data_IF_732601099000
#
_entry.id   IF_732601099000
#
_cell.length_a   1.000
_cell.length_b   1.000
_cell.length_c   1.000
_cell.angle_alpha   90.00
_cell.angle_beta   90.00
_cell.angle_gamma   90.00
#
_symmetry.space_group_name_H-M   'P 1'
#
loop_
_entity.id
_entity.type
_entity.pdbx_description
1 polymer ?
#
# COMPACT_ATOMS: atom_id res chain seq x y z
N UNK A 1 15.64 -24.76 -30.59
CA UNK A 1 14.69 -25.39 -29.77
C UNK A 1 14.39 -24.02 -29.38
N UNK A 2 13.10 -23.78 -29.35
CA UNK A 2 12.58 -22.93 -28.63
C UNK A 2 12.60 -23.03 -26.90
N UNK A 3 13.25 -22.05 -26.03
CA UNK A 3 13.78 -22.64 -24.51
C UNK A 3 12.74 -22.07 -23.56
N UNK A 4 11.79 -23.36 -23.63
CA UNK A 4 10.23 -23.28 -22.16
C UNK A 4 10.28 -22.40 -21.21
N UNK A 5 10.37 -20.85 -21.18
CA UNK A 5 10.18 -20.92 -20.16
C UNK A 5 9.00 -20.83 -19.09
N UNK A 6 8.95 -20.73 -17.59
CA UNK A 6 7.78 -21.84 -17.32
C UNK A 6 7.61 -20.59 -15.93
N UNK A 7 6.54 -20.45 -15.48
CA UNK A 7 6.12 -19.99 -14.71
C UNK A 7 5.29 -20.25 -13.70
N UNK A 8 5.59 -20.35 -12.72
CA UNK A 8 5.21 -21.32 -11.66
C UNK A 8 4.59 -20.73 -10.21
N UNK A 9 3.85 -21.61 -9.31
CA UNK A 9 3.82 -20.94 -7.91
C UNK A 9 5.00 -21.17 -7.23
N UNK A 10 5.32 -20.50 -5.65
CA UNK A 10 6.41 -21.00 -5.54
C UNK A 10 6.19 -22.43 -4.19
N UNK A 11 7.12 -22.80 -3.89
CA UNK A 11 6.91 -23.46 -2.59
C UNK A 11 8.13 -23.40 -1.72
N UNK A 12 8.04 -24.29 -0.29
CA UNK A 12 9.15 -24.33 0.34
C UNK A 12 10.10 -24.86 -0.64
N UNK A 13 10.37 -25.57 -1.57
CA UNK A 13 11.70 -25.84 -1.91
C UNK A 13 12.31 -25.18 -2.97
N UNK A 14 11.45 -24.02 -3.45
CA UNK A 14 12.26 -22.71 -4.24
C UNK A 14 13.05 -22.02 -3.62
N UNK A 15 12.72 -21.92 -2.13
CA UNK A 15 13.89 -21.15 -1.48
C UNK A 15 15.27 -20.68 -1.75
N UNK A 16 16.39 -21.72 -2.10
CA UNK A 16 17.55 -21.43 -2.35
C UNK A 16 17.34 -21.00 -3.39
N UNK A 17 16.98 -21.68 -4.70
CA UNK A 17 16.33 -21.04 -5.44
C UNK A 17 16.20 -18.80 -5.60
N UNK A 18 15.26 -18.78 -4.82
CA UNK A 18 15.20 -17.20 -4.52
C UNK A 18 16.58 -16.45 -3.90
N UNK A 19 17.02 -17.32 -2.91
CA UNK A 19 18.16 -16.98 -2.41
C UNK A 19 19.77 -16.92 -3.28
N UNK A 20 19.53 -17.88 -4.66
CA UNK A 20 20.76 -17.47 -5.00
C UNK A 20 20.33 -16.65 -6.59
N UNK A 21 19.07 -15.87 -6.30
CA UNK A 21 19.42 -14.80 -7.17
C UNK A 21 20.39 -13.35 -7.21
N UNK A 22 20.80 -12.81 -7.87
CA UNK A 22 21.60 -11.31 -7.97
C UNK A 22 20.18 -10.97 -8.19
N UNK A 23 19.56 -10.22 -6.99
CA UNK A 23 18.92 -8.85 -6.93
C UNK A 23 18.94 -7.85 -6.81
N UNK A 24 20.16 -7.53 -6.12
CA UNK A 24 20.92 -6.27 -6.35
C UNK A 24 20.53 -5.14 -4.51
N UNK A 25 19.90 -6.36 -4.05
CA UNK A 25 19.01 -6.13 -2.62
C UNK A 25 19.65 -6.77 -1.34
N UNK A 26 20.74 -6.19 -0.27
CA UNK A 26 21.64 -6.94 0.29
C UNK A 26 20.68 -7.98 1.68
N UNK A 27 19.14 -6.63 1.76
CA UNK A 27 18.64 -7.42 2.48
C UNK A 27 16.98 -7.41 2.49
N UNK A 28 16.85 -8.61 1.37
CA UNK A 28 15.77 -8.65 0.52
C UNK A 28 14.95 -9.34 1.77
N UNK A 29 13.88 -8.06 1.65
CA UNK A 29 13.00 -8.57 2.85
C UNK A 29 11.57 -9.83 2.42
N UNK A 30 11.84 -9.67 1.19
CA UNK A 30 11.12 -11.10 0.49
C UNK A 30 11.30 -12.52 0.75
N UNK A 31 12.86 -12.58 0.84
CA UNK A 31 13.40 -13.52 1.34
C UNK A 31 13.07 -13.85 2.79
N UNK A 32 13.32 -12.75 3.75
CA UNK A 32 13.25 -13.13 4.97
C UNK A 32 11.70 -13.74 5.46
N UNK A 33 10.91 -13.08 4.89
CA UNK A 33 9.01 -13.15 4.81
C UNK A 33 8.77 -14.11 4.14
N UNK A 34 9.08 -15.29 3.05
CA UNK A 34 9.06 -15.81 1.86
C UNK A 34 8.42 -17.06 2.85
N UNK A 35 8.56 -17.94 3.94
CA UNK A 35 7.85 -18.63 4.30
C UNK A 35 6.12 -18.16 4.84
N UNK A 36 6.18 -17.13 5.69
CA UNK A 36 5.18 -16.64 5.71
C UNK A 36 4.18 -15.82 4.60
N UNK A 37 4.86 -16.12 3.41
CA UNK A 37 3.92 -15.37 1.86
C UNK A 37 3.59 -16.65 1.41
N UNK A 38 3.89 -17.84 1.61
CA UNK A 38 3.48 -19.19 0.55
C UNK A 38 2.88 -20.17 1.65
N UNK A 39 3.05 -19.70 2.95
CA UNK A 39 2.03 -20.22 4.02
C UNK A 39 0.21 -19.45 3.91
N UNK A 40 0.45 -18.36 3.16
CA UNK A 40 -1.05 -17.55 3.65
C UNK A 40 -1.61 -17.79 2.54
N UNK A 41 -2.85 -17.54 2.77
CA UNK A 41 -4.41 -17.43 1.53
C UNK A 41 -4.44 -16.64 1.16
N UNK A 42 -3.77 -15.11 1.75
CA UNK A 42 -3.83 -13.97 0.50
C UNK A 42 -3.12 -13.19 0.20
N UNK A 43 -1.83 -13.88 0.08
CA UNK A 43 -0.34 -14.23 -0.49
C UNK A 43 -0.31 -15.01 -1.79
N UNK A 44 0.12 -14.60 -2.96
CA UNK A 44 0.71 -16.13 -3.76
C UNK A 44 2.25 -15.43 -4.26
N UNK A 45 3.00 -16.37 -4.67
CA UNK A 45 4.11 -15.94 -5.07
C UNK A 45 4.56 -16.46 -6.29
N UNK A 46 5.41 -16.30 -7.40
CA UNK A 46 5.51 -17.27 -8.48
C UNK A 46 6.64 -17.10 -8.79
N UNK A 47 7.46 -18.01 -9.34
CA UNK A 47 8.84 -17.69 -10.13
C UNK A 47 8.80 -18.19 -11.64
N UNK A 48 9.45 -17.46 -12.10
CA UNK A 48 9.92 -17.40 -13.78
C UNK A 48 11.52 -18.24 -13.70
N UNK A 49 11.26 -19.65 -14.41
CA UNK A 49 12.09 -20.32 -14.73
C UNK A 49 12.63 -20.50 -16.00
N UNK A 50 13.93 -20.84 -15.82
CA UNK A 50 14.52 -21.55 -17.08
C UNK A 50 15.35 -22.73 -17.24
N UNK A 51 15.63 -23.56 -17.35
CA UNK A 51 16.44 -24.47 -17.15
C UNK A 51 16.80 -24.61 -16.08
N UNK A 52 15.85 -24.68 -14.78
CA UNK A 52 15.99 -24.78 -13.24
C UNK A 52 16.61 -23.79 -13.01
N UNK A 53 16.72 -22.69 -13.33
CA UNK A 53 17.00 -21.54 -12.52
C UNK A 53 16.26 -20.37 -12.50
N UNK A 54 15.67 -19.58 -11.05
CA UNK A 54 14.81 -18.73 -11.43
C UNK A 54 15.40 -17.83 -11.98
N UNK A 55 14.95 -17.11 -12.64
CA UNK A 55 14.83 -15.62 -13.65
C UNK A 55 14.20 -14.41 -12.64
N UNK A 56 13.40 -14.84 -12.01
CA UNK A 56 12.47 -13.58 -11.48
C UNK A 56 11.90 -13.96 -10.57
N UNK A 57 11.10 -13.05 -9.23
CA UNK A 57 9.76 -13.68 -8.69
C UNK A 57 8.86 -12.48 -8.81
N UNK A 58 8.15 -12.70 -8.23
CA UNK A 58 6.95 -11.94 -8.32
C UNK A 58 5.68 -12.56 -7.68
N UNK A 59 4.28 -11.65 -7.42
CA UNK A 59 2.70 -12.51 -6.87
C UNK A 59 2.20 -11.17 -6.55
N UNK A 60 1.38 -11.30 -5.84
CA UNK A 60 0.25 -10.21 -5.44
C UNK A 60 -0.48 -10.74 -4.26
N UNK A 61 -0.73 -9.73 -3.48
CA UNK A 61 -1.56 -9.68 -2.06
C UNK A 61 -3.54 -9.20 -2.61
N UNK A 62 -4.16 -10.49 -2.20
CA UNK A 62 -5.28 -10.17 -1.86
C UNK A 62 -6.41 -9.67 -1.14
N UNK A 63 -6.89 -8.60 -1.25
CA UNK A 63 -7.93 -7.33 -0.32
C UNK A 63 -9.43 -7.81 -0.74
N UNK A 64 -9.79 -7.59 0.67
CA UNK A 64 -11.16 -7.43 -0.14
C UNK A 64 -11.93 -8.58 -0.15
N UNK A 65 -12.02 -8.88 0.63
CA UNK A 65 -12.33 -10.78 0.38
C UNK A 65 -12.31 -11.43 -0.67
N UNK A 66 -10.96 -11.06 -1.46
CA UNK A 66 -10.52 -11.51 -2.78
C UNK A 66 -10.51 -10.56 -4.09
N UNK A 67 -11.26 -9.49 -3.85
CA UNK A 67 -12.13 -8.56 -4.81
C UNK A 67 -10.59 -7.85 -5.26
N UNK A 68 -9.70 -7.49 -4.73
CA UNK A 68 -8.78 -6.77 -5.24
C UNK A 68 -7.35 -7.28 -4.73
N UNK A 69 -6.54 -7.81 -6.04
CA UNK A 69 -5.59 -8.13 -6.41
C UNK A 69 -4.07 -7.22 -6.56
N UNK A 70 -3.62 -6.84 -5.50
CA UNK A 70 -2.08 -6.06 -5.76
C UNK A 70 -0.55 -6.44 -6.15
N UNK A 71 -0.28 -6.47 -6.98
CA UNK A 71 1.04 -7.11 -7.43
C UNK A 71 1.89 -6.49 -6.86
N UNK A 72 3.08 -7.65 -6.51
CA UNK A 72 4.68 -6.96 -5.75
C UNK A 72 5.64 -8.02 -5.87
N UNK A 73 6.72 -7.56 -5.17
CA UNK A 73 7.28 -8.24 -4.68
C UNK A 73 8.27 -8.79 -5.86
N UNK A 74 8.24 -7.88 -7.02
CA UNK A 74 8.94 -8.20 -8.26
C UNK A 74 10.41 -7.95 -7.81
N UNK A 75 10.96 -9.14 -8.27
CA UNK A 75 12.77 -9.29 -8.25
C UNK A 75 12.95 -9.83 -9.71
N UNK A 76 14.55 -9.36 -9.96
CA UNK A 76 15.18 -9.74 -11.48
C UNK A 76 16.26 -10.20 -10.94
N UNK A 77 16.72 -11.10 -12.00
CA UNK A 77 18.27 -12.02 -11.33
C UNK A 77 18.75 -11.20 -12.64
N UNK A 78 20.08 -10.03 -11.76
CA UNK A 78 20.81 -9.10 -12.60
C UNK A 78 21.62 -9.51 -13.43
N UNK A 79 22.19 -11.00 -13.22
CA UNK A 79 23.00 -11.70 -14.35
C UNK A 79 21.87 -12.37 -15.72
N UNK A 80 20.81 -12.03 -15.98
CA UNK A 80 20.16 -12.60 -16.78
C UNK A 80 20.03 -11.35 -17.45
N UNK A 81 20.90 -11.72 -18.90
CA UNK A 81 21.30 -10.46 -20.39
C UNK A 81 19.84 -10.84 -20.57
N UNK A 82 18.63 -11.37 -20.26
CA UNK A 82 17.20 -11.04 -20.91
C UNK A 82 16.54 -9.95 -20.85
N UNK A 83 15.82 -9.16 -21.47
CA UNK A 83 15.20 -7.85 -21.25
C UNK A 83 13.75 -8.95 -21.40
N UNK A 84 12.71 -8.39 -20.16
CA UNK A 84 11.47 -8.72 -20.38
C UNK A 84 10.91 -9.95 -19.03
N UNK A 85 11.65 -10.46 -18.67
CA UNK A 85 11.86 -11.60 -17.36
C UNK A 85 10.15 -10.72 -16.69
N UNK A 86 10.42 -9.48 -16.35
CA UNK A 86 9.00 -8.88 -15.42
C UNK A 86 8.08 -9.21 -16.34
N UNK A 87 7.72 -8.83 -17.35
CA UNK A 87 6.61 -8.77 -17.85
C UNK A 87 6.59 -10.41 -18.00
N UNK A 88 6.92 -11.30 -18.38
CA UNK A 88 6.84 -12.89 -18.85
C UNK A 88 6.48 -13.53 -17.22
N UNK A 89 6.74 -12.98 -16.42
CA UNK A 89 6.67 -13.46 -15.12
C UNK A 89 5.26 -13.07 -14.65
N UNK A 90 4.58 -11.85 -14.79
CA UNK A 90 3.59 -11.19 -14.46
C UNK A 90 2.17 -11.06 -15.47
N UNK A 91 2.64 -11.47 -16.42
CA UNK A 91 1.37 -11.20 -17.72
C UNK A 91 0.50 -12.90 -17.60
N UNK A 92 1.01 -13.59 -17.21
CA UNK A 92 0.20 -15.23 -16.97
C UNK A 92 -0.76 -14.90 -15.48
N UNK A 93 0.21 -14.19 -14.55
CA UNK A 93 -0.46 -13.99 -13.63
C UNK A 93 -1.92 -13.13 -13.32
N UNK A 94 -1.65 -11.87 -14.17
CA UNK A 94 -2.35 -11.09 -14.26
C UNK A 94 -3.74 -11.77 -15.45
N UNK A 95 -3.54 -12.00 -16.10
CA UNK A 95 -4.38 -12.66 -17.16
C UNK A 95 -4.92 -14.21 -16.26
N UNK A 96 -4.61 -14.60 -15.44
CA UNK A 96 -5.46 -15.53 -14.89
C UNK A 96 -6.02 -14.86 -13.14
N UNK A 97 -6.07 -13.94 -12.93
CA UNK A 97 -6.43 -12.84 -11.96
C UNK A 97 -7.62 -12.60 -12.35
N UNK A 98 -7.47 -11.85 -13.58
CA UNK A 98 -9.05 -11.65 -14.58
C UNK A 98 -9.85 -12.70 -14.87
N UNK A 99 -9.72 -13.91 -15.22
CA UNK A 99 -10.30 -14.90 -15.40
C UNK A 99 -11.00 -15.07 -13.70
N UNK A 100 -10.71 -14.89 -13.04
CA UNK A 100 -10.89 -15.31 -11.67
C UNK A 100 -11.95 -14.36 -11.23
N UNK A 101 -13.35 -15.05 -11.04
CA UNK A 101 -14.39 -14.49 -10.86
C UNK A 101 -14.22 -13.73 -9.80
N UNK A 102 -13.85 -13.65 -8.90
CA UNK A 102 -13.57 -13.33 -7.28
C UNK A 102 -12.91 -11.75 -7.40
N UNK A 103 -12.12 -11.71 -8.01
CA UNK A 103 -10.99 -10.29 -8.40
C UNK A 103 -11.59 -9.33 -9.38
N UNK A 104 -12.17 -8.54 -9.24
CA UNK A 104 -12.88 -7.30 -9.32
C UNK A 104 -11.69 -6.16 -10.70
N UNK A 105 -10.45 -6.50 -9.73
CA UNK A 105 -9.45 -5.02 -9.75
C UNK A 105 -7.84 -5.80 -9.21
N UNK A 106 -6.95 -5.41 -10.88
CA UNK A 106 -6.04 -5.81 -10.39
C UNK A 106 -4.84 -4.70 -10.80
N UNK A 107 -4.03 -4.52 -9.54
CA UNK A 107 -2.88 -3.08 -9.45
C UNK A 107 -1.75 -3.42 -9.03
N UNK A 108 -0.83 -2.42 -8.98
CA UNK A 108 0.51 -2.31 -8.23
C UNK A 108 0.60 -0.72 -7.77
N UNK A 109 1.56 -0.71 -6.82
CA UNK A 109 1.88 0.26 -6.03
C UNK A 109 3.61 0.84 -6.67
N UNK A 110 3.74 1.45 -6.86
CA UNK A 110 5.20 1.15 -7.55
C UNK A 110 6.08 2.98 -6.99
N UNK A 111 7.42 3.37 -6.92
CA UNK A 111 7.95 4.25 -6.53
C UNK A 111 8.21 5.17 -8.22
N UNK A 112 7.33 6.16 -7.67
CA UNK A 112 6.86 7.41 -8.85
C UNK A 112 8.29 7.50 -9.78
N UNK A 113 9.99 7.50 -9.56
CA UNK A 113 10.98 7.19 -10.32
C UNK A 113 11.28 5.29 -10.83
N UNK A 114 10.66 4.51 -10.25
CA UNK A 114 11.36 3.76 -11.05
C UNK A 114 10.65 2.75 -11.85
N UNK A 115 11.29 3.71 -13.65
CA UNK A 115 10.58 3.70 -14.60
C UNK A 115 11.08 2.45 -15.43
N UNK A 116 11.16 1.20 -14.84
CA UNK A 116 11.48 -0.38 -14.99
C UNK A 116 10.64 -0.70 -14.61
N UNK A 117 9.66 -0.78 -13.17
CA UNK A 117 8.65 -1.24 -12.94
C UNK A 117 7.76 -0.57 -13.64
N UNK A 118 7.50 0.93 -13.90
CA UNK A 118 6.19 1.85 -14.54
C UNK A 118 5.89 1.06 -15.83
N UNK A 119 7.35 0.68 -17.19
CA UNK A 119 6.87 0.26 -18.02
C UNK A 119 6.47 -1.30 -18.15
N UNK A 120 6.70 -1.88 -16.71
CA UNK A 120 6.18 -3.18 -16.92
C UNK A 120 4.78 -3.05 -16.65
N UNK A 121 4.19 -2.54 -15.77
CA UNK A 121 2.95 -2.13 -15.11
C UNK A 121 1.90 -1.56 -16.33
N UNK A 122 2.84 -0.84 -17.50
CA UNK A 122 2.21 -0.43 -18.52
C UNK A 122 1.89 -1.26 -19.73
N UNK A 123 3.13 -2.06 -19.75
CA UNK A 123 2.81 -3.17 -20.83
C UNK A 123 1.88 -4.43 -20.40
N UNK A 124 1.82 -4.61 -19.22
CA UNK A 124 0.23 -5.20 -18.45
C UNK A 124 -0.83 -4.70 -18.62
N UNK A 125 -0.89 -3.40 -19.39
CA UNK A 125 -1.85 -2.77 -19.57
C UNK A 125 -3.06 -2.02 -18.19
N UNK A 126 -2.08 -1.93 -17.02
CA UNK A 126 -2.64 -1.08 -15.96
C UNK A 126 -2.26 -0.11 -16.27
N UNK A 127 -3.41 1.15 -16.01
CA UNK A 127 -3.63 2.14 -16.06
C UNK A 127 -2.92 2.70 -14.86
N UNK A 128 -2.55 4.07 -15.57
CA UNK A 128 -1.69 5.23 -14.05
C UNK A 128 -2.72 5.70 -13.68
N UNK A 129 -2.55 5.36 -11.98
CA UNK A 129 -3.77 6.08 -11.06
C UNK A 129 -2.62 7.45 -10.45
N UNK A 130 -3.25 7.77 -9.04
CA UNK A 130 -2.59 8.77 -8.50
C UNK A 130 -1.63 8.41 -7.59
N UNK A 131 -0.97 9.76 -7.27
CA UNK A 131 0.43 9.86 -6.79
C UNK A 131 0.35 10.07 -5.81
N UNK A 132 0.98 9.67 -4.21
CA UNK A 132 0.40 9.30 -3.19
C UNK A 132 2.56 9.82 -2.41
N UNK A 133 2.41 10.79 -1.89
CA UNK A 133 3.54 10.98 -1.14
C UNK A 133 3.54 10.39 0.76
N UNK A 134 3.79 9.41 1.23
CA UNK A 134 4.29 9.14 2.23
C UNK A 134 5.19 9.94 3.42
N UNK A 135 4.43 10.32 4.07
CA UNK A 135 5.45 10.88 5.28
C UNK A 135 4.67 9.76 6.62
N UNK A 136 6.23 9.45 7.86
CA UNK A 136 5.71 9.29 9.06
C UNK A 136 6.08 10.49 9.85
N UNK A 137 5.40 10.98 10.69
CA UNK A 137 5.70 12.27 11.45
C UNK A 137 6.03 11.37 12.55
N UNK A 138 7.49 11.75 13.08
CA UNK A 138 8.27 10.99 14.35
C UNK A 138 8.46 12.48 15.53
N UNK A 139 8.68 13.94 14.51
CA UNK A 139 9.15 14.78 15.50
C UNK A 139 8.04 15.82 15.41
N UNK A 140 7.58 15.45 16.43
CA UNK A 140 5.57 16.22 17.11
C UNK A 140 6.07 17.72 17.35
N UNK A 141 7.32 17.99 18.42
CA UNK A 141 7.73 18.97 18.38
C UNK A 141 8.33 19.59 17.52
N UNK A 142 8.68 19.63 16.52
CA UNK A 142 8.91 20.22 14.80
C UNK A 142 7.75 21.18 14.63
N UNK A 143 6.64 20.20 14.72
CA UNK A 143 4.95 21.09 14.09
C UNK A 143 4.70 22.40 14.08
N UNK A 144 4.89 23.01 13.29
CA UNK A 144 4.56 24.70 13.55
C UNK A 144 3.77 24.95 12.37
N UNK A 145 3.01 26.06 12.62
CA UNK A 145 2.30 26.48 11.55
C UNK A 145 1.18 25.70 10.98
N UNK A 146 0.58 24.97 11.64
CA UNK A 146 -0.71 24.49 11.81
C UNK A 146 -1.82 24.98 13.01
N UNK A 147 -3.08 24.66 12.39
CA UNK A 147 -4.36 25.57 13.34
C UNK A 147 -4.49 24.65 14.37
N UNK A 148 -4.38 25.24 15.70
CA UNK A 148 -4.36 24.55 16.67
C UNK A 148 -5.69 24.64 17.19
N UNK A 149 -6.23 23.22 18.29
CA UNK A 149 -7.61 22.99 18.22
C UNK A 149 -7.77 22.17 19.19
N UNK A 150 -9.47 22.08 19.47
CA UNK A 150 -9.31 20.40 20.70
C UNK A 150 -9.24 19.66 19.89
N UNK A 151 -9.06 18.22 20.37
CA UNK A 151 -8.90 16.98 20.17
C UNK A 151 -10.32 16.98 19.21
N UNK A 152 -10.30 16.13 18.11
CA UNK A 152 -11.45 15.52 17.61
C UNK A 152 -12.48 14.39 18.31
N UNK A 153 -13.62 14.61 18.33
CA UNK A 153 -15.11 13.49 19.30
C UNK A 153 -14.61 12.40 18.80
N UNK A 154 -14.41 11.35 19.16
CA UNK A 154 -14.25 9.61 18.71
C UNK A 154 -15.52 9.18 18.32
N UNK A 155 -15.63 8.56 17.17
CA UNK A 155 -16.95 8.14 16.65
C UNK A 155 -17.07 6.48 17.36
N UNK A 156 -17.50 6.44 17.94
CA UNK A 156 -17.48 4.87 18.70
C UNK A 156 -19.18 4.22 17.78
N UNK A 157 -19.91 4.63 17.06
CA UNK A 157 -21.15 3.90 16.64
C UNK A 157 -20.82 3.25 15.25
N UNK A 158 -20.96 1.93 14.92
CA UNK A 158 -20.77 1.59 13.87
C UNK A 158 -20.94 1.90 12.87
N UNK A 159 -22.18 2.17 12.80
CA UNK A 159 -23.61 2.80 11.55
C UNK A 159 -22.67 4.02 11.18
N UNK A 160 -22.33 4.60 12.33
CA UNK A 160 -22.03 6.15 11.89
C UNK A 160 -20.73 6.23 11.29
N UNK A 161 -19.68 5.38 11.36
CA UNK A 161 -18.59 4.79 10.91
C UNK A 161 -18.55 4.48 9.24
N UNK A 162 -19.14 3.64 9.06
CA UNK A 162 -19.94 2.80 7.62
C UNK A 162 -20.43 4.45 6.98
N UNK A 163 -21.57 5.30 7.28
CA UNK A 163 -21.69 6.60 6.57
C UNK A 163 -20.55 7.50 6.82
N UNK A 164 -19.87 7.65 7.09
CA UNK A 164 -18.25 8.53 7.17
C UNK A 164 -17.63 8.00 5.64
N UNK A 165 -17.38 6.62 5.98
CA UNK A 165 -16.61 5.83 5.27
C UNK A 165 -16.96 6.29 3.72
N UNK A 166 -18.57 5.65 3.32
CA UNK A 166 -19.20 6.21 2.41
C UNK A 166 -19.07 7.34 1.55
N UNK A 167 -19.12 8.41 2.57
CA UNK A 167 -18.70 10.08 2.37
C UNK A 167 -17.44 9.89 1.73
N UNK A 168 -16.52 8.75 1.48
CA UNK A 168 -15.53 9.28 1.14
C UNK A 168 -15.06 8.46 -0.34
N UNK A 169 -15.45 7.98 -1.40
CA UNK A 169 -16.29 7.37 -2.42
C UNK A 169 -15.39 8.19 -3.57
N UNK A 170 -16.11 9.85 -3.33
CA UNK A 170 -15.23 11.13 -3.87
C UNK A 170 -14.27 11.66 -3.44
N UNK A 171 -13.46 11.21 -2.98
CA UNK A 171 -12.12 12.11 -2.08
C UNK A 171 -10.72 12.56 -2.73
N UNK A 172 -10.73 13.25 -1.89
CA UNK A 172 -8.88 14.44 -2.74
C UNK A 172 -7.76 13.28 -3.09
N UNK A 173 -7.70 12.01 -2.27
CA UNK A 173 -6.45 11.56 -2.55
C UNK A 173 -6.63 10.51 -3.87
N UNK A 174 -7.79 10.08 -4.19
CA UNK A 174 -8.83 9.78 -5.74
C UNK A 174 -8.34 8.17 -5.22
N UNK A 175 -8.24 7.24 -4.01
CA UNK A 175 -7.99 6.21 -3.37
C UNK A 175 -8.58 6.36 -2.15
N UNK A 176 -8.64 4.92 -1.41
CA UNK A 176 -8.38 4.75 -0.16
C UNK A 176 -6.93 4.12 0.27
N UNK A 177 -6.57 4.96 1.52
CA UNK A 177 -5.63 4.30 1.52
C UNK A 177 -5.49 2.91 3.17
N UNK A 178 -5.68 2.02 2.24
CA UNK A 178 -6.27 0.82 3.18
C UNK A 178 -5.36 0.06 4.58
N UNK A 179 -3.65 -0.10 3.67
CA UNK A 179 -3.03 -0.23 4.40
C UNK A 179 -2.01 0.51 3.97
N UNK A 180 -0.71 0.79 5.25
CA UNK A 180 0.81 1.42 4.52
C UNK A 180 1.37 0.52 3.42
N UNK A 181 1.57 1.59 2.31
CA UNK A 181 2.01 0.74 1.29
C UNK A 181 0.69 0.45 0.37
N UNK A 182 -0.17 0.11 1.03
CA UNK A 182 -1.35 -0.15 -0.54
C UNK A 182 -2.63 0.75 -0.45
N UNK A 183 -2.60 1.62 -1.19
CA UNK A 183 -4.08 2.46 -1.37
C UNK A 183 -4.71 1.30 -2.56
N UNK A 184 -5.80 1.75 -2.04
CA UNK A 184 -6.70 0.60 -3.22
C UNK A 184 -7.77 1.57 -3.57
N UNK A 185 -8.34 1.59 -4.91
CA UNK A 185 -9.56 2.09 -5.02
C UNK A 185 -11.00 1.89 -4.19
N UNK A 186 -11.43 2.86 -3.71
CA UNK A 186 -12.89 2.76 -2.91
C UNK A 186 -13.99 1.65 -3.27
N UNK A 187 -14.17 1.02 -2.81
CA UNK A 187 -15.16 -0.49 -2.40
C UNK A 187 -15.58 -0.68 -1.06
N UNK A 188 -17.05 -1.08 -0.98
CA UNK A 188 -17.28 -1.39 0.08
C UNK A 188 -17.16 -2.48 1.04
N UNK A 189 -16.52 -3.26 -0.38
CA UNK A 189 -15.65 -4.84 0.36
C UNK A 189 -14.51 -4.29 1.53
N UNK A 190 -14.24 -3.38 0.67
CA UNK A 190 -12.86 -3.55 1.61
C UNK A 190 -13.45 -2.76 3.45
N UNK A 191 -14.32 -2.47 3.68
CA UNK A 191 -14.72 -2.45 5.03
C UNK A 191 -16.13 -3.37 5.88
N UNK A 192 -15.23 -4.22 6.17
CA UNK A 192 -16.06 -5.59 6.98
C UNK A 192 -16.08 -4.64 8.50
N UNK A 193 -17.20 -5.16 9.12
CA UNK A 193 -17.25 -4.43 10.25
C UNK A 193 -16.54 -4.73 11.67
N UNK A 194 -15.39 -5.75 11.80
CA UNK A 194 -14.22 -5.88 12.40
C UNK A 194 -13.44 -5.22 12.06
N UNK A 195 -12.83 -4.80 10.44
CA UNK A 195 -12.03 -3.96 10.21
C UNK A 195 -12.47 -2.27 10.71
N UNK A 196 -14.00 -1.95 10.45
CA UNK A 196 -14.40 -0.92 11.49
C UNK A 196 -14.08 -0.46 12.66
N UNK A 197 -14.52 -1.66 13.14
CA UNK A 197 -14.37 -1.72 14.77
C UNK A 197 -13.27 -2.15 15.27
N UNK A 198 -11.47 -1.88 14.56
CA UNK A 198 -10.21 -2.34 14.64
C UNK A 198 -10.07 -0.94 14.01
N UNK A 199 -10.52 0.08 14.03
CA UNK A 199 -10.27 1.51 13.36
C UNK A 199 -10.74 2.35 13.84
N UNK A 200 -10.48 2.72 15.28
CA UNK A 200 -10.89 4.98 15.49
C UNK A 200 -10.82 5.90 14.70
N UNK A 201 -11.99 6.35 14.64
CA UNK A 201 -12.53 7.26 14.10
C UNK A 201 -12.78 8.59 14.75
N UNK A 202 -12.05 9.79 14.17
CA UNK A 202 -12.17 10.94 15.37
C UNK A 202 -13.24 11.85 14.60
N UNK A 203 -13.99 12.58 14.93
CA UNK A 203 -14.60 14.03 13.67
C UNK A 203 -14.51 15.15 14.48
N UNK A 204 -14.59 16.35 13.11
CA UNK A 204 -14.39 17.50 13.88
C UNK A 204 -15.38 17.96 14.75
N UNK A 205 -15.83 19.00 15.56
CA UNK A 205 -16.54 19.89 16.02
C UNK A 205 -18.04 19.99 14.88
N UNK A 206 -17.73 20.51 14.05
CA UNK A 206 -18.77 20.87 12.89
C UNK A 206 -19.08 19.82 12.24
N UNK A 207 -18.78 18.82 12.47
CA UNK A 207 -18.56 17.06 11.53
C UNK A 207 -18.51 17.88 9.89
N UNK A 208 -17.47 18.62 9.49
CA UNK A 208 -16.72 18.63 8.04
C UNK A 208 -16.02 17.73 7.54
N UNK A 209 -15.19 17.66 8.66
CA UNK A 209 -14.07 16.48 8.88
C UNK A 209 -14.10 15.09 9.76
N UNK A 210 -13.40 14.54 9.11
CA UNK A 210 -13.20 13.15 10.11
C UNK A 210 -11.54 12.51 9.77
N UNK A 211 -11.02 12.12 10.51
CA UNK A 211 -10.07 10.81 10.44
C UNK A 211 -9.95 9.67 10.75
N UNK A 212 -9.48 8.98 10.06
CA UNK A 212 -8.96 7.21 11.00
C UNK A 212 -8.07 7.30 10.98
N UNK A 213 -7.83 6.48 12.26
CA UNK A 213 -6.19 6.47 12.92
C UNK A 213 -6.73 4.39 13.02
N UNK A 214 -5.54 4.07 12.07
CA UNK A 214 -5.46 2.43 12.88
C UNK A 214 -4.08 1.96 12.59
N UNK A 215 -3.99 0.99 13.64
CA UNK A 215 -2.57 0.21 13.81
C UNK A 215 -2.22 -0.43 12.61
N UNK A 216 -0.79 -0.56 11.90
CA UNK A 216 -0.17 -1.05 10.67
C UNK A 216 1.16 -1.35 10.83
N UNK A 217 1.00 -2.73 10.78
CA UNK A 217 2.56 -3.63 10.68
C UNK A 217 3.15 -3.83 9.73
N UNK A 218 4.17 -2.97 9.26
CA UNK A 218 5.61 -3.83 8.23
C UNK A 218 6.64 -3.61 8.77
N UNK A 219 7.67 -2.69 8.16
CA UNK A 219 8.82 -2.80 9.53
C UNK A 219 8.88 -2.84 10.94
N UNK A 220 8.26 -1.67 11.35
CA UNK A 220 7.72 -1.22 12.69
C UNK A 220 6.31 -1.00 12.44
N UNK A 221 5.63 -0.77 14.22
CA UNK A 221 4.75 -0.50 14.08
C UNK A 221 3.99 1.01 14.13
N UNK A 222 2.95 1.38 13.12
CA UNK A 222 2.49 2.80 13.05
C UNK A 222 1.28 3.11 13.15
N UNK A 223 1.19 4.36 13.67
CA UNK A 223 -0.46 4.81 13.74
C UNK A 223 -0.82 5.54 12.21
N UNK A 224 -1.44 4.27 11.36
CA UNK A 224 -1.86 5.04 9.91
C UNK A 224 -3.17 5.65 9.93
N UNK A 225 -2.25 6.89 9.73
CA UNK A 225 -3.54 8.43 9.70
C UNK A 225 -4.00 8.20 8.22
N UNK A 226 -5.29 8.12 7.77
CA UNK A 226 -6.04 7.78 6.77
C UNK A 226 -7.07 9.35 6.58
N UNK A 227 -6.66 10.60 6.02
CA UNK A 227 -7.51 11.48 6.06
C UNK A 227 -7.61 11.98 4.02
N UNK A 228 -8.56 12.68 4.30
CA UNK A 228 -8.99 12.05 2.28
C UNK A 228 -9.08 13.65 1.82
N UNK A 229 -8.34 14.60 2.62
CA UNK A 229 -8.62 15.91 1.78
C UNK A 229 -7.13 16.82 1.89
N UNK A 230 -6.85 17.94 1.77
CA UNK A 230 -5.71 18.40 1.55
C UNK A 230 -5.19 19.67 2.00
N UNK A 231 -6.51 19.64 3.67
CA UNK A 231 -6.08 20.72 4.50
C UNK A 231 -5.80 20.47 5.36
N UNK A 232 -5.00 19.52 5.78
CA UNK A 232 -4.34 19.20 7.16
C UNK A 232 -3.73 20.16 8.52
N UNK A 233 -3.49 20.97 7.75
CA UNK A 233 -2.68 22.73 8.34
C UNK A 233 -2.92 23.15 8.74
N UNK A 234 -4.54 23.15 8.29
CA UNK A 234 -5.66 23.51 8.36
C UNK A 234 -6.84 23.67 8.79
N UNK A 235 -7.06 22.78 9.43
CA UNK A 235 -8.17 22.16 10.10
C UNK A 235 -7.54 22.33 11.80
N UNK A 236 -8.26 22.93 12.39
CA UNK A 236 -8.03 23.42 13.79
C UNK A 236 -8.04 21.71 14.75
N UNK A 237 -7.42 21.51 15.23
CA UNK A 237 -7.53 19.70 16.15
C UNK A 237 -6.72 18.73 15.22
N UNK A 238 -6.31 18.86 14.22
CA UNK A 238 -6.20 17.53 13.24
C UNK A 238 -5.08 17.02 14.04
N UNK A 239 -3.84 17.96 13.94
CA UNK A 239 -2.83 17.01 14.73
C UNK A 239 -2.61 17.17 16.41
N UNK A 240 -3.75 17.34 17.11
CA UNK A 240 -3.89 17.39 18.33
C UNK A 240 -4.33 16.37 18.67
N UNK A 241 -5.79 15.87 17.51
CA UNK A 241 -6.30 14.21 17.34
C UNK A 241 -5.34 12.76 17.36
N UNK A 242 -4.71 13.38 16.48
CA UNK A 242 -3.59 12.17 15.53
C UNK A 242 -2.63 11.56 17.21
N UNK A 243 -1.69 13.25 17.27
CA UNK A 243 -1.15 12.79 18.48
C UNK A 243 -1.47 12.64 19.45
N UNK A 244 -2.97 12.91 19.91
CA UNK A 244 -3.51 12.15 20.93
C UNK A 244 -4.08 10.72 21.13
N UNK A 245 -3.77 10.07 19.87
CA UNK A 245 -4.36 8.63 19.27
C UNK A 245 -2.66 7.83 19.73
N UNK A 246 -1.57 8.26 18.76
CA UNK A 246 -0.45 7.82 19.17
C UNK A 246 0.08 7.43 20.29
N UNK A 247 -0.09 9.09 21.42
CA UNK A 247 0.43 8.33 22.69
C UNK A 247 -0.23 7.52 23.28
N UNK A 248 -1.66 7.32 23.15
CA UNK A 248 -1.90 5.80 23.43
C UNK A 248 -1.28 4.73 23.08
N UNK A 249 -0.66 4.54 21.97
CA UNK A 249 0.16 3.59 21.41
C UNK A 249 1.51 3.86 21.09
N UNK A 250 2.41 3.80 22.63
CA UNK A 250 3.93 3.88 22.49
C UNK A 250 4.81 3.10 21.63
N UNK A 251 4.51 2.07 21.48
CA UNK A 251 5.46 0.84 20.82
C UNK A 251 5.14 1.40 19.36
N UNK A 252 4.26 2.19 18.77
CA UNK A 252 4.12 2.97 17.25
C UNK A 252 5.25 3.94 17.07
N UNK A 253 6.29 3.92 16.03
CA UNK A 253 7.28 4.74 15.80
C UNK A 253 6.55 6.07 15.09
N UNK A 254 5.60 6.26 15.11
CA UNK A 254 5.12 7.38 14.42
C UNK A 254 3.82 7.57 13.68
N UNK A 255 3.39 8.84 13.49
CA UNK A 255 1.65 8.60 12.55
C UNK A 255 2.22 8.27 11.01
N UNK A 256 1.51 7.45 10.58
CA UNK A 256 1.74 7.33 9.19
C UNK A 256 0.75 7.79 8.24
N UNK A 257 0.89 8.93 7.63
CA UNK A 257 0.46 9.76 6.73
C UNK A 257 0.69 9.77 4.96
N UNK A 258 -0.70 9.36 5.08
CA UNK A 258 -0.42 9.28 3.17
C UNK A 258 -1.37 10.80 2.67
N UNK A 259 -0.27 11.55 1.90
CA UNK A 259 -0.66 12.80 1.38
C UNK A 259 -0.63 12.35 -0.35
N UNK A 260 -1.76 13.57 -1.08
CA UNK A 260 -1.88 14.13 -2.30
C UNK A 260 -0.62 14.46 -2.84
N UNK A 261 -0.57 14.59 -3.72
CA UNK A 261 0.30 15.76 -4.28
C UNK A 261 0.28 17.36 -4.09
N UNK A 262 -1.25 17.77 -4.48
CA UNK A 262 -1.72 19.03 -3.68
C UNK A 262 -1.57 18.93 -1.93
N UNK A 263 -1.96 18.19 -1.11
CA UNK A 263 -1.81 17.89 0.06
C UNK A 263 -0.51 17.98 0.63
N UNK A 264 0.24 17.30 -0.31
CA UNK A 264 2.11 17.50 -0.39
C UNK A 264 2.71 18.45 -0.28
N UNK A 265 1.82 19.65 -1.20
CA UNK A 265 2.68 20.84 -1.71
C UNK A 265 2.52 21.99 -0.27
N UNK A 266 1.25 21.55 0.45
CA UNK A 266 1.11 22.30 1.18
C UNK A 266 1.40 22.28 3.01
N UNK A 267 2.26 21.14 3.04
CA UNK A 267 2.82 21.00 4.10
C UNK A 267 4.03 22.36 4.68
N UNK A 268 3.88 23.33 4.77
CA UNK A 268 4.93 23.90 5.33
C UNK A 268 6.21 23.81 5.85
N UNK A 269 6.66 22.76 6.24
CA UNK A 269 7.53 22.39 6.87
C UNK A 269 8.08 20.76 6.92
N UNK A 270 8.99 20.40 6.43
CA UNK A 270 9.15 18.59 6.39
C UNK A 270 9.66 18.16 7.21
N UNK A 271 10.50 19.08 8.25
CA UNK A 271 11.52 18.66 9.28
C UNK A 271 10.55 17.91 10.75
N UNK A 272 9.03 17.74 11.04
CA UNK A 272 8.75 16.30 11.54
C UNK A 272 8.72 15.39 10.87
N UNK A 273 8.76 15.34 9.83
CA UNK A 273 8.99 14.00 8.94
C UNK A 273 9.85 12.98 8.63
N UNK A 274 9.51 11.89 8.54
CA UNK A 274 10.76 10.86 7.76
C UNK A 274 9.63 10.80 6.51
N UNK A 275 10.38 11.57 5.10
CA UNK A 275 9.40 11.55 4.28
C UNK A 275 10.12 10.47 3.33
N UNK A 276 9.30 9.61 2.40
CA UNK A 276 9.73 9.33 1.43
C UNK A 276 9.48 9.76 0.06
N UNK A 277 10.27 8.56 -0.99
CA UNK A 277 9.33 8.83 -2.20
C UNK A 277 8.16 8.57 -2.50
N UNK A 278 7.53 9.74 -3.47
CA UNK A 278 6.67 9.42 -3.92
C UNK A 278 6.21 7.98 -4.62
N UNK A 279 5.22 7.56 -4.75
CA UNK A 279 4.87 6.22 -5.38
C UNK A 279 3.46 6.71 -6.08
N UNK A 280 3.21 5.98 -7.13
CA UNK A 280 2.30 5.79 -8.25
C UNK A 280 1.81 4.38 -8.33
N UNK A 281 0.39 4.59 -8.10
CA UNK A 281 -0.62 3.90 -7.90
C UNK A 281 -0.51 3.03 -9.46
N UNK A 282 -1.14 2.09 -9.98
CA UNK A 282 -1.17 1.34 -11.49
C UNK A 282 -2.32 0.72 -10.64
N UNK A 283 -3.60 0.56 -11.80
CA UNK A 283 -4.46 -0.39 -11.60
C UNK A 283 -5.43 -0.37 -12.79
N UNK A 284 -6.26 -1.63 -12.96
CA UNK A 284 -7.18 -1.78 -13.82
C UNK A 284 -8.51 -2.38 -13.21
N UNK A 285 -9.95 -1.64 -13.55
CA UNK A 285 -11.10 -2.75 -13.08
C UNK A 285 -11.21 -3.56 -14.25
N UNK A 286 -11.87 -4.98 -13.82
CA UNK A 286 -12.66 -6.23 -14.79
C UNK A 286 -13.26 -5.83 -15.56
#
# INVERSE_FOLDING_TARGET
MEQVMNVQPLTHKDRPALEAMDTGIEDDYVVRIFERLIESDSHELFGLFREGKMLAVGGYSLFGSGKFAMLGRLRSDRRSLMKGNATELLQPIVDQLFRDPMVAWVGANTHLHNHAARRVLEKLSLNQGPVLHFLTLKSPKLLTAHESGPVWEEVTDLQHKKELIHSTEMNELGVFPFECYYPLPYDNALFTDQHLEKSSFYQNPDASRFVIVKSDTKKFDYSHVKYFWNDHYNQPGFFETILHHWKQHPDHVGCWIDFSAEGFKNIPDLSPYDVQEPWMLYGKWK
#
